data_IF_423666302576
#
_entry.id   IF_423666302576
#
_cell.length_a   1.000
_cell.length_b   1.000
_cell.length_c   1.000
_cell.angle_alpha   90.00
_cell.angle_beta   90.00
_cell.angle_gamma   90.00
#
_symmetry.space_group_name_H-M   'P 1'
#
loop_
_entity.id
_entity.type
_entity.pdbx_description
1 polymer ?
#
# COMPACT_ATOMS: atom_id res chain seq x y z
N UNK A 1 7.97 15.28 -5.85
CA UNK A 1 7.63 15.12 -4.07
C UNK A 1 8.93 14.28 -3.90
N UNK A 2 9.47 14.63 -2.46
CA UNK A 2 11.19 14.06 -2.10
C UNK A 2 10.88 12.74 -1.33
N UNK A 3 11.75 11.76 -0.92
CA UNK A 3 11.98 10.28 -0.47
C UNK A 3 11.18 10.57 0.72
N UNK A 4 11.04 11.26 1.64
CA UNK A 4 10.34 10.90 3.19
C UNK A 4 8.70 11.42 2.74
N UNK A 5 8.15 11.90 1.39
CA UNK A 5 6.84 12.21 1.14
C UNK A 5 6.40 10.76 0.17
N UNK A 6 7.40 9.97 -0.61
CA UNK A 6 6.98 9.04 -1.13
C UNK A 6 6.84 7.67 0.18
N UNK A 7 8.07 7.55 0.72
CA UNK A 7 7.74 6.88 1.80
C UNK A 7 6.34 6.87 2.72
N UNK A 8 6.24 8.14 3.13
CA UNK A 8 4.99 8.85 3.94
C UNK A 8 3.39 8.28 3.01
N UNK A 9 3.02 8.27 2.25
CA UNK A 9 2.04 7.97 0.83
C UNK A 9 2.30 5.94 1.00
N UNK A 10 3.78 5.39 1.44
CA UNK A 10 3.59 4.23 0.81
C UNK A 10 3.52 3.22 2.59
N UNK A 11 3.35 4.15 3.40
CA UNK A 11 3.15 4.01 4.78
C UNK A 11 1.63 3.73 5.19
N UNK A 12 0.66 5.29 4.69
CA UNK A 12 -0.70 5.29 4.21
C UNK A 12 -1.52 4.19 3.17
N UNK A 13 -0.97 3.84 2.59
CA UNK A 13 -1.44 3.08 1.55
C UNK A 13 -1.17 1.46 2.48
N UNK A 14 0.00 1.04 2.92
CA UNK A 14 0.09 0.10 3.57
C UNK A 14 -0.63 -0.35 4.57
N UNK A 15 -1.17 0.86 5.35
CA UNK A 15 -2.36 1.07 6.88
C UNK A 15 -3.39 0.68 5.83
N UNK A 16 -3.99 0.95 5.02
CA UNK A 16 -5.07 0.74 4.36
C UNK A 16 -5.45 -0.28 3.90
N UNK A 17 -4.83 -1.00 3.20
CA UNK A 17 -4.42 -2.58 2.62
C UNK A 17 -4.95 -3.39 4.12
N UNK A 18 -4.20 -3.09 5.10
CA UNK A 18 -4.32 -3.93 6.27
C UNK A 18 -5.56 -3.81 6.84
N UNK A 19 -6.09 -2.82 6.71
CA UNK A 19 -7.79 -2.80 7.18
C UNK A 19 -8.80 -3.01 6.47
N UNK A 20 -8.28 -3.33 5.40
CA UNK A 20 -9.10 -3.99 3.59
C UNK A 20 -9.14 -5.36 4.33
N UNK A 21 -7.76 -5.84 4.53
CA UNK A 21 -7.55 -7.19 4.67
C UNK A 21 -8.00 -7.57 5.99
N UNK A 22 -7.98 -6.93 7.09
CA UNK A 22 -8.83 -7.37 8.08
C UNK A 22 -10.01 -7.79 8.18
N UNK A 23 -10.94 -6.64 7.54
CA UNK A 23 -12.46 -6.48 7.42
C UNK A 23 -12.59 -8.07 6.33
N UNK A 24 -11.89 -7.94 5.12
CA UNK A 24 -11.77 -9.36 4.34
C UNK A 24 -11.70 -10.72 5.03
N UNK A 25 -11.38 -11.09 6.12
CA UNK A 25 -11.12 -11.76 7.18
C UNK A 25 -12.01 -11.84 8.26
N UNK A 26 -12.54 -10.94 8.56
CA UNK A 26 -13.62 -11.29 9.28
C UNK A 26 -15.10 -11.33 8.29
N UNK A 27 -14.99 -11.45 7.33
CA UNK A 27 -16.40 -11.53 6.74
C UNK A 27 -16.05 -12.29 5.54
N UNK A 28 -15.97 -13.67 5.54
CA UNK A 28 -15.57 -14.65 4.43
C UNK A 28 -15.57 -14.67 3.21
N UNK A 29 -16.27 -13.76 2.40
CA UNK A 29 -16.85 -13.66 1.26
C UNK A 29 -16.60 -12.27 0.38
N UNK A 30 -15.74 -11.86 1.00
CA UNK A 30 -15.11 -10.21 0.81
C UNK A 30 -13.82 -10.17 -0.13
N UNK A 31 -13.83 -11.05 -1.21
CA UNK A 31 -13.18 -10.98 -2.46
C UNK A 31 -12.60 -9.54 -2.89
N UNK A 32 -13.88 -8.26 -2.78
CA UNK A 32 -13.89 -7.12 -3.44
C UNK A 32 -12.45 -6.43 -2.44
N UNK A 33 -12.70 -6.25 -0.89
CA UNK A 33 -11.42 -5.90 -0.48
C UNK A 33 -10.45 -6.47 -0.26
N UNK A 34 -10.11 -8.10 -0.45
CA UNK A 34 -8.79 -8.20 -0.72
C UNK A 34 -8.19 -8.06 -2.26
N UNK A 35 -9.27 -7.60 -3.63
CA UNK A 35 -8.65 -7.13 -4.68
C UNK A 35 -8.29 -5.60 -4.46
N UNK A 36 -9.07 -4.75 -3.60
CA UNK A 36 -8.66 -3.53 -2.84
C UNK A 36 -7.40 -3.57 -2.50
N UNK A 37 -7.14 -4.42 -1.82
CA UNK A 37 -6.13 -4.33 -0.53
C UNK A 37 -4.70 -4.56 -1.67
N UNK A 38 -4.64 -5.37 -2.74
CA UNK A 38 -3.74 -5.94 -3.45
C UNK A 38 -3.32 -4.26 -4.07
N UNK A 39 -4.11 -3.78 -4.87
CA UNK A 39 -4.09 -2.86 -5.81
C UNK A 39 -3.73 -1.18 -4.52
N UNK A 40 -3.88 -1.52 -3.40
CA UNK A 40 -2.98 -0.27 -2.49
C UNK A 40 -1.35 -1.00 -2.02
N UNK A 41 -1.24 -2.30 -2.24
CA UNK A 41 -0.24 -2.67 -2.23
C UNK A 41 0.58 -2.30 -3.48
N UNK A 42 0.11 -2.72 -4.53
CA UNK A 42 1.00 -2.21 -5.88
C UNK A 42 0.91 -0.60 -6.34
N UNK A 43 0.35 0.52 -5.32
CA UNK A 43 0.80 1.97 -5.37
C UNK A 43 1.84 1.96 -4.21
N UNK A 44 1.37 1.17 -3.24
CA UNK A 44 2.41 1.44 -2.09
C UNK A 44 3.73 1.12 -2.56
N UNK A 45 4.20 -0.20 -3.11
CA UNK A 45 5.42 -0.58 -4.11
C UNK A 45 5.77 0.28 -4.84
N UNK A 46 5.34 1.01 -5.31
CA UNK A 46 5.78 2.21 -6.99
C UNK A 46 6.20 3.13 -6.22
N UNK A 47 5.74 3.68 -5.13
CA UNK A 47 6.03 4.99 -3.81
C UNK A 47 7.75 4.46 -3.12
N UNK A 48 7.52 3.27 -3.00
CA UNK A 48 8.69 2.48 -2.26
C UNK A 48 9.84 2.40 -3.03
N UNK A 49 9.33 2.07 -4.43
CA UNK A 49 10.68 2.02 -5.56
C UNK A 49 10.74 3.57 -6.13
N UNK A 50 9.99 4.38 -6.22
CA UNK A 50 10.45 5.50 -6.51
C UNK A 50 11.28 6.48 -5.49
N UNK A 51 11.17 6.12 -4.26
CA UNK A 51 12.21 6.50 -3.20
C UNK A 51 13.20 5.67 -3.02
N UNK A 52 13.36 4.36 -3.13
CA UNK A 52 14.57 3.97 -3.35
C UNK A 52 15.43 4.08 -4.03
N UNK A 53 14.70 4.33 -5.35
CA UNK A 53 15.38 4.66 -6.86
C UNK A 53 16.19 6.36 -6.60
N UNK A 54 15.92 6.89 -5.61
CA UNK A 54 15.92 8.61 -5.33
C UNK A 54 17.35 8.70 -4.18
N UNK A 55 17.46 7.62 -3.51
CA UNK A 55 18.23 7.60 -2.77
C UNK A 55 19.51 6.93 -3.11
N UNK A 56 19.43 6.74 -4.21
CA UNK A 56 20.76 5.60 -5.05
C UNK A 56 21.46 6.85 -5.84
N UNK A 57 20.57 8.00 -6.15
CA UNK A 57 21.44 9.08 -6.89
C UNK A 57 22.38 9.68 -6.20
#
# INVERSE_FOLDING_TARGET
>A
MGVASKLQLAADAIEDAKKRLNRAKDDSDDDYEIRQALKILEDALDYIHGASSELRQ
#
